data_IF_664752944436
#
_entry.id   IF_664752944436
#
_cell.length_a   1.000
_cell.length_b   1.000
_cell.length_c   1.000
_cell.angle_alpha   90.00
_cell.angle_beta   90.00
_cell.angle_gamma   90.00
#
_symmetry.space_group_name_H-M   'P 1'
#
loop_
_entity.id
_entity.type
_entity.pdbx_description
1 polymer ?
#
# COMPACT_ATOMS: atom_id res chain seq x y z
N UNK A 1 10.84 36.20 -5.61
CA UNK A 1 10.53 34.91 -4.95
C UNK A 1 11.00 33.82 -6.63
N UNK A 2 11.84 33.15 -6.55
CA UNK A 2 12.03 32.33 -7.51
C UNK A 2 11.21 30.75 -7.16
N UNK A 3 10.24 30.37 -8.28
CA UNK A 3 10.00 29.15 -7.87
C UNK A 3 10.91 27.93 -7.97
N UNK A 4 11.36 26.77 -7.01
CA UNK A 4 11.88 25.78 -7.29
C UNK A 4 11.09 24.68 -7.87
N UNK A 5 12.35 24.53 -8.83
CA UNK A 5 11.72 23.42 -9.59
C UNK A 5 12.09 22.12 -8.87
N UNK A 6 10.92 21.28 -8.11
CA UNK A 6 10.96 20.13 -7.71
C UNK A 6 11.77 18.97 -8.64
N UNK A 7 12.52 18.46 -8.84
CA UNK A 7 12.91 17.36 -9.68
C UNK A 7 12.10 16.01 -9.89
N UNK A 8 11.27 15.84 -11.34
CA UNK A 8 10.23 15.24 -11.43
C UNK A 8 11.11 14.05 -11.29
N UNK A 9 10.57 12.71 -10.00
CA UNK A 9 11.07 11.60 -9.83
C UNK A 9 10.55 10.87 -11.04
N UNK A 10 11.72 10.18 -11.38
CA UNK A 10 12.01 9.13 -12.74
C UNK A 10 10.58 8.45 -12.38
N UNK A 11 9.92 8.30 -14.04
CA UNK A 11 8.59 7.82 -13.88
C UNK A 11 8.71 5.76 -13.26
N UNK A 12 9.93 5.39 -13.43
CA UNK A 12 9.93 3.85 -12.91
C UNK A 12 9.84 3.76 -11.17
N UNK A 13 10.13 5.28 -10.35
CA UNK A 13 10.19 4.75 -8.76
C UNK A 13 8.82 4.92 -8.33
N UNK A 14 7.12 5.10 -9.08
CA UNK A 14 6.32 5.29 -8.93
C UNK A 14 6.33 3.75 -8.26
N UNK A 15 4.96 3.44 -6.56
CA UNK A 15 5.53 2.60 -5.99
C UNK A 15 3.96 1.58 -6.88
N UNK A 16 3.63 2.43 -7.67
CA UNK A 16 2.58 2.03 -8.65
C UNK A 16 2.98 1.43 -9.75
N UNK A 17 3.88 1.41 -10.70
CA UNK A 17 4.65 1.14 -11.99
C UNK A 17 5.16 -0.16 -11.23
N UNK A 18 5.43 -0.54 -10.06
CA UNK A 18 6.66 -0.97 -9.52
C UNK A 18 5.60 -2.62 -8.79
N UNK A 19 4.31 -2.09 -7.94
CA UNK A 19 3.32 -3.47 -8.06
C UNK A 19 2.43 -3.49 -9.52
N UNK A 20 2.45 -3.09 -10.49
CA UNK A 20 2.11 -3.26 -11.99
C UNK A 20 3.28 -3.97 -12.23
N UNK A 21 4.59 -3.97 -12.37
CA UNK A 21 5.24 -4.91 -13.26
C UNK A 21 5.65 -6.18 -12.63
N UNK A 22 5.62 -6.26 -11.06
CA UNK A 22 5.66 -6.74 -10.30
C UNK A 22 3.92 -8.03 -10.31
N UNK A 23 2.94 -7.30 -10.46
CA UNK A 23 1.72 -8.57 -10.95
C UNK A 23 1.93 -9.07 -12.16
N UNK A 24 2.77 -7.99 -13.23
CA UNK A 24 2.79 -8.80 -14.83
C UNK A 24 3.98 -10.05 -14.04
N UNK A 25 5.26 -9.86 -13.34
CA UNK A 25 5.85 -10.51 -13.31
C UNK A 25 5.38 -12.19 -12.17
N UNK A 26 4.58 -11.98 -11.70
CA UNK A 26 3.84 -12.84 -11.12
C UNK A 26 2.58 -13.55 -11.75
N UNK A 27 1.66 -12.79 -12.23
CA UNK A 27 1.40 -13.51 -13.38
C UNK A 27 2.16 -14.60 -14.39
N UNK A 28 3.39 -13.71 -15.05
CA UNK A 28 4.33 -14.84 -15.75
C UNK A 28 4.47 -16.10 -14.80
N UNK A 29 5.22 -15.89 -13.86
CA UNK A 29 5.71 -17.29 -12.54
C UNK A 29 4.30 -17.71 -12.65
N UNK A 30 3.22 -17.34 -11.94
CA UNK A 30 2.20 -18.28 -11.75
C UNK A 30 1.49 -19.18 -13.43
N UNK A 31 2.15 -18.63 -14.43
CA UNK A 31 1.98 -19.22 -15.54
C UNK A 31 2.89 -20.28 -16.01
N UNK A 32 3.90 -20.28 -15.44
CA UNK A 32 5.27 -20.82 -15.43
C UNK A 32 4.97 -22.00 -14.70
N UNK A 33 4.61 -22.18 -13.39
CA UNK A 33 4.10 -22.78 -12.37
C UNK A 33 2.61 -24.05 -13.15
N UNK A 34 1.89 -23.18 -13.37
CA UNK A 34 0.28 -24.27 -13.98
C UNK A 34 0.30 -24.39 -15.56
N UNK A 35 1.23 -24.36 -16.37
CA UNK A 35 1.55 -25.07 -17.68
C UNK A 35 2.09 -26.35 -17.57
N UNK A 36 1.04 -27.09 -17.26
CA UNK A 36 1.73 -28.59 -17.16
C UNK A 36 2.71 -29.56 -18.15
N UNK A 37 4.03 -29.57 -16.63
CA UNK A 37 4.90 -30.85 -17.07
C UNK A 37 5.84 -30.52 -18.60
N UNK A 38 6.09 -28.87 -19.62
CA UNK A 38 6.36 -28.96 -20.19
C UNK A 38 7.95 -27.82 -20.49
N UNK A 39 7.89 -27.78 -18.92
CA UNK A 39 9.15 -26.18 -19.62
C UNK A 39 10.52 -26.82 -19.22
N UNK A 40 11.07 -27.98 -19.53
CA UNK A 40 11.99 -28.69 -20.25
C UNK A 40 12.57 -28.79 -20.98
N UNK A 41 11.54 -28.25 -22.32
CA UNK A 41 12.26 -29.07 -23.68
C UNK A 41 12.02 -27.67 -24.29
N UNK A 42 11.48 -26.44 -23.84
CA UNK A 42 11.99 -25.27 -24.75
C UNK A 42 13.47 -24.60 -24.25
N UNK A 43 13.70 -25.07 -22.87
CA UNK A 43 15.30 -24.49 -22.65
C UNK A 43 17.06 -25.14 -23.07
N UNK A 44 16.70 -26.21 -23.77
CA UNK A 44 17.96 -26.46 -24.30
C UNK A 44 17.78 -25.94 -25.89
N UNK A 45 18.97 -25.94 -26.20
CA UNK A 45 18.70 -24.87 -27.07
C UNK A 45 18.75 -25.66 -28.74
N UNK A 46 17.01 -25.23 -29.30
CA UNK A 46 17.42 -25.69 -30.39
C UNK A 46 17.00 -24.83 -31.08
N UNK A 47 18.02 -25.03 -31.98
CA UNK A 47 18.43 -24.02 -33.44
C UNK A 47 17.07 -24.59 -34.44
N UNK A 48 16.65 -23.39 -34.68
CA UNK A 48 14.91 -23.38 -35.35
C UNK A 48 15.54 -23.01 -36.87
N UNK A 49 15.34 -23.82 -37.87
CA UNK A 49 15.07 -23.86 -39.21
C UNK A 49 14.24 -23.43 -39.63
N UNK A 50 13.48 -22.34 -40.64
CA UNK A 50 12.22 -22.03 -41.56
C UNK A 50 13.10 -22.45 -42.28
N UNK A 51 12.17 -23.31 -42.81
CA UNK A 51 12.34 -24.43 -44.45
C UNK A 51 10.99 -24.03 -45.02
N UNK A 52 11.38 -24.63 -46.11
CA UNK A 52 10.33 -24.81 -47.41
C UNK A 52 9.29 -26.03 -47.25
N UNK A 53 8.28 -26.20 -47.43
CA UNK A 53 7.30 -28.07 -47.40
C UNK A 53 8.06 -28.65 -48.31
N UNK A 54 8.82 -27.82 -49.43
CA UNK A 54 9.39 -29.37 -50.56
C UNK A 54 10.96 -29.47 -49.69
N UNK A 55 11.55 -28.92 -48.93
CA UNK A 55 12.58 -29.25 -47.96
C UNK A 55 12.60 -29.91 -47.03
N UNK A 56 11.32 -30.09 -46.29
CA UNK A 56 11.10 -30.71 -45.31
C UNK A 56 10.64 -31.97 -46.12
N UNK A 57 9.93 -32.30 -47.34
CA UNK A 57 9.79 -33.62 -48.06
C UNK A 57 11.59 -34.57 -48.63
N UNK A 58 12.08 -33.31 -49.08
CA UNK A 58 13.61 -33.78 -49.12
C UNK A 58 14.15 -34.59 -47.99
N UNK A 59 14.17 -33.64 -46.46
CA UNK A 59 14.67 -34.16 -45.33
C UNK A 59 13.98 -35.30 -45.26
N UNK A 60 12.76 -35.77 -45.22
CA UNK A 60 12.03 -36.66 -44.91
C UNK A 60 12.66 -37.78 -45.73
N UNK A 61 12.40 -37.76 -46.90
CA UNK A 61 12.96 -38.18 -48.18
C UNK A 61 14.70 -39.59 -47.90
N UNK A 62 15.20 -38.61 -47.55
CA UNK A 62 16.94 -38.72 -47.26
C UNK A 62 17.31 -39.10 -46.00
N UNK A 63 16.22 -39.37 -44.87
CA UNK A 63 15.83 -40.01 -43.36
C UNK A 63 16.49 -39.14 -42.30
N UNK A 64 16.86 -38.02 -42.75
CA UNK A 64 17.34 -36.64 -41.61
C UNK A 64 16.37 -36.57 -41.04
N UNK A 65 15.51 -37.34 -40.71
CA UNK A 65 14.27 -36.51 -39.60
C UNK A 65 14.02 -37.43 -38.48
N UNK A 66 13.70 -37.39 -37.18
CA UNK A 66 13.65 -38.73 -36.21
C UNK A 66 11.94 -38.62 -35.81
N UNK A 67 11.53 -36.90 -36.01
CA UNK A 67 9.57 -37.29 -35.66
C UNK A 67 9.69 -35.99 -36.14
N UNK A 68 8.07 -36.28 -36.71
CA UNK A 68 7.23 -35.26 -37.45
C UNK A 68 6.02 -34.55 -36.67
N UNK A 69 5.92 -33.67 -35.83
CA UNK A 69 4.98 -33.18 -35.70
C UNK A 69 4.13 -32.27 -36.76
N UNK A 70 2.48 -32.66 -36.84
CA UNK A 70 1.64 -31.92 -37.59
C UNK A 70 0.87 -31.14 -36.88
N UNK A 71 0.94 -29.55 -37.43
CA UNK A 71 -0.20 -28.80 -36.54
C UNK A 71 -1.62 -28.44 -37.96
N UNK A 72 -2.13 -27.53 -37.10
CA UNK A 72 -3.33 -27.02 -38.28
C UNK A 72 -2.59 -26.33 -39.59
N UNK A 73 -1.58 -25.70 -38.90
CA UNK A 73 -1.05 -24.61 -40.04
C UNK A 73 0.44 -25.02 -40.57
N UNK A 74 1.05 -25.17 -39.45
CA UNK A 74 2.65 -25.56 -39.33
C UNK A 74 2.90 -26.88 -38.76
N UNK A 75 3.78 -27.73 -39.64
CA UNK A 75 4.76 -29.06 -39.75
C UNK A 75 6.01 -28.38 -39.02
N UNK A 76 6.49 -29.11 -38.16
CA UNK A 76 7.48 -29.41 -37.26
C UNK A 76 8.18 -31.03 -37.45
N UNK A 77 9.83 -30.70 -38.14
CA UNK A 77 10.47 -31.94 -38.40
C UNK A 77 11.81 -31.91 -37.45
N UNK A 78 11.89 -32.58 -37.03
CA UNK A 78 13.23 -32.78 -35.64
C UNK A 78 14.05 -33.53 -35.93
N UNK A 79 15.67 -33.11 -36.05
CA UNK A 79 16.42 -33.77 -36.56
C UNK A 79 17.63 -33.83 -35.15
N UNK A 80 18.07 -34.77 -34.97
CA UNK A 80 19.43 -34.70 -33.74
C UNK A 80 20.58 -34.90 -34.26
N UNK A 81 21.38 -33.37 -33.82
CA UNK A 81 22.64 -33.54 -34.41
C UNK A 81 23.43 -33.66 -33.49
N UNK A 82 23.94 -34.84 -33.25
CA UNK A 82 24.76 -34.79 -31.51
C UNK A 82 23.64 -34.37 -30.49
N UNK A 83 23.97 -33.34 -29.44
CA UNK A 83 23.48 -33.39 -28.29
C UNK A 83 22.44 -31.98 -28.64
N UNK A 84 22.43 -31.31 -29.87
CA UNK A 84 21.41 -30.50 -30.62
C UNK A 84 20.02 -30.67 -30.99
N UNK A 85 18.64 -30.46 -30.53
CA UNK A 85 18.16 -30.87 -31.58
C UNK A 85 17.84 -29.66 -32.55
N UNK A 86 17.72 -29.98 -33.99
CA UNK A 86 17.49 -28.80 -34.90
C UNK A 86 15.70 -29.40 -35.07
N UNK A 87 15.19 -27.92 -35.53
CA UNK A 87 13.85 -28.03 -35.58
C UNK A 87 13.38 -27.10 -36.75
N UNK A 88 13.13 -28.05 -37.71
CA UNK A 88 12.73 -27.60 -38.97
C UNK A 88 11.12 -27.13 -39.09
N UNK A 89 10.97 -26.05 -39.34
CA UNK A 89 9.63 -25.30 -39.64
C UNK A 89 8.85 -25.00 -40.47
N UNK A 90 8.04 -25.63 -41.43
CA UNK A 90 7.44 -25.08 -42.31
C UNK A 90 6.15 -24.98 -42.73
N UNK A 91 5.51 -24.20 -43.33
CA UNK A 91 3.90 -23.85 -43.47
C UNK A 91 3.18 -25.51 -43.93
N UNK A 92 2.52 -25.97 -43.36
CA UNK A 92 1.33 -26.97 -43.91
C UNK A 92 0.47 -26.46 -45.27
N UNK A 93 1.06 -27.59 -46.28
CA UNK A 93 0.40 -27.53 -47.70
C UNK A 93 -0.57 -28.45 -47.27
N UNK A 94 -1.84 -28.79 -47.78
CA UNK A 94 -3.26 -29.99 -47.92
C UNK A 94 -2.46 -30.92 -49.06
N UNK A 95 -1.18 -31.74 -48.88
CA UNK A 95 -1.00 -32.45 -49.03
C UNK A 95 -0.97 -33.59 -49.14
N UNK A 96 -1.75 -35.01 -49.73
CA UNK A 96 -2.72 -36.37 -49.41
C UNK A 96 -0.94 -37.47 -49.42
N UNK A 97 -0.13 -37.46 -49.89
CA UNK A 97 1.38 -37.96 -50.23
C UNK A 97 1.74 -37.94 -48.58
N UNK A 98 1.59 -37.08 -47.80
CA UNK A 98 3.07 -37.24 -46.95
C UNK A 98 3.06 -37.85 -45.68
N UNK A 99 1.37 -38.62 -45.47
CA UNK A 99 1.20 -39.58 -44.43
C UNK A 99 1.78 -40.79 -44.93
N UNK A 100 1.43 -41.29 -46.10
CA UNK A 100 1.80 -42.70 -46.40
C UNK A 100 3.64 -42.64 -46.66
N UNK A 101 4.24 -41.66 -47.16
CA UNK A 101 5.49 -41.20 -47.47
C UNK A 101 6.34 -41.23 -45.60
N UNK A 102 5.59 -41.06 -44.83
CA UNK A 102 6.02 -41.19 -43.45
C UNK A 102 5.75 -42.55 -43.10
N UNK A 103 4.61 -43.12 -43.29
CA UNK A 103 4.58 -44.89 -42.78
C UNK A 103 5.31 -45.44 -43.73
N UNK A 104 5.68 -45.74 -45.06
CA UNK A 104 6.62 -45.91 -46.17
C UNK A 104 8.46 -45.97 -45.18
N UNK A 105 8.60 -44.43 -44.66
CA UNK A 105 9.84 -44.48 -44.13
C UNK A 105 9.83 -45.11 -42.38
N UNK A 106 8.92 -44.81 -42.16
CA UNK A 106 8.92 -45.69 -40.32
C UNK A 106 8.99 -44.71 -39.49
N UNK A 107 8.68 -43.11 -39.65
CA UNK A 107 8.71 -42.16 -38.89
C UNK A 107 7.79 -41.81 -38.10
N UNK A 108 7.95 -41.28 -36.97
CA UNK A 108 7.06 -41.25 -35.77
C UNK A 108 6.25 -39.43 -35.98
N UNK A 109 4.85 -39.70 -36.10
CA UNK A 109 4.65 -38.70 -36.23
C UNK A 109 3.11 -38.53 -35.16
N UNK A 110 3.33 -37.18 -34.89
CA UNK A 110 2.24 -37.03 -33.95
C UNK A 110 1.31 -35.92 -34.27
N UNK A 111 -0.01 -35.67 -33.47
CA UNK A 111 -0.20 -34.42 -33.87
C UNK A 111 0.18 -33.08 -32.87
N UNK A 112 0.01 -32.20 -32.65
CA UNK A 112 0.26 -31.09 -31.94
C UNK A 112 -0.76 -29.75 -32.19
N UNK A 113 -1.39 -29.14 -31.02
CA UNK A 113 -2.31 -27.90 -30.97
C UNK A 113 -0.87 -26.56 -30.88
N UNK A 114 -1.89 -25.91 -31.88
CA UNK A 114 -0.95 -25.27 -32.45
C UNK A 114 -1.62 -23.81 -31.46
N UNK A 115 -1.39 -23.58 -29.89
CA UNK A 115 -1.89 -22.69 -28.74
C UNK A 115 -1.28 -21.43 -29.13
N UNK A 116 -1.87 -20.45 -30.19
CA UNK A 116 -1.28 -19.12 -30.20
C UNK A 116 -0.86 -18.22 -28.82
N UNK A 117 0.04 -18.45 -28.58
CA UNK A 117 0.55 -18.20 -27.38
C UNK A 117 0.67 -16.44 -26.83
N UNK A 118 0.70 -15.86 -27.66
CA UNK A 118 0.60 -14.54 -27.85
C UNK A 118 -1.37 -13.99 -27.70
N UNK A 119 -2.21 -14.90 -28.42
CA UNK A 119 -3.50 -14.58 -28.23
C UNK A 119 -3.72 -15.10 -26.95
N UNK A 120 -3.56 -16.16 -26.45
CA UNK A 120 -3.94 -16.70 -25.05
C UNK A 120 -3.07 -15.17 -24.47
N UNK A 121 -2.04 -14.90 -24.08
CA UNK A 121 -1.80 -14.33 -23.53
C UNK A 121 -2.56 -13.01 -23.23
N UNK A 122 -3.01 -12.46 -24.86
CA UNK A 122 -3.31 -11.20 -24.95
C UNK A 122 -4.69 -11.00 -23.84
N UNK A 123 -5.89 -12.22 -24.20
CA UNK A 123 -6.92 -12.51 -24.07
C UNK A 123 -6.71 -12.11 -22.12
N UNK A 124 -5.88 -13.19 -21.36
CA UNK A 124 -5.89 -12.54 -20.36
C UNK A 124 -5.21 -11.81 -19.63
N UNK A 125 -4.73 -11.09 -20.59
CA UNK A 125 -4.45 -9.53 -20.18
C UNK A 125 -5.13 -8.79 -20.25
N UNK A 126 -6.29 -8.89 -20.54
CA UNK A 126 -7.24 -7.30 -21.14
C UNK A 126 -8.32 -7.48 -19.87
N UNK A 127 -8.70 -8.77 -19.02
CA UNK A 127 -9.50 -8.41 -17.71
C UNK A 127 -8.61 -7.63 -16.70
N UNK A 128 -7.17 -7.97 -16.90
CA UNK A 128 -6.30 -7.40 -15.26
C UNK A 128 -6.41 -5.99 -15.72
N UNK A 129 -5.95 -5.87 -17.26
CA UNK A 129 -5.65 -4.25 -17.63
C UNK A 129 -6.59 -3.63 -17.03
N UNK A 130 -8.32 -3.95 -17.37
CA UNK A 130 -9.43 -3.14 -17.08
C UNK A 130 -9.81 -3.44 -15.36
N UNK A 131 -9.62 -4.23 -14.68
CA UNK A 131 -9.27 -4.32 -13.14
C UNK A 131 -8.31 -3.00 -12.71
N UNK A 132 -7.08 -3.06 -13.05
CA UNK A 132 -6.14 -2.12 -12.97
C UNK A 132 -6.26 -0.70 -13.49
N UNK A 133 -6.92 -0.86 -14.24
CA UNK A 133 -7.93 0.66 -14.94
C UNK A 133 -8.50 1.23 -14.15
N UNK A 134 -9.99 0.81 -13.77
CA UNK A 134 -10.34 0.73 -12.39
C UNK A 134 -10.05 0.78 -11.48
N UNK A 135 -8.89 0.19 -10.85
CA UNK A 135 -8.46 0.47 -9.53
C UNK A 135 -7.93 1.60 -10.05
N UNK A 136 -6.99 1.75 -10.79
CA UNK A 136 -6.28 3.35 -10.73
C UNK A 136 -7.19 4.20 -10.76
N UNK A 137 -8.43 4.08 -11.51
CA UNK A 137 -9.40 5.48 -11.57
C UNK A 137 -9.97 5.73 -10.03
N UNK A 138 -10.45 4.26 -9.03
CA UNK A 138 -10.94 4.39 -8.13
C UNK A 138 -9.76 5.40 -7.03
N UNK A 139 -8.13 4.70 -6.67
CA UNK A 139 -7.78 4.98 -6.31
C UNK A 139 -7.40 6.68 -6.51
N UNK A 140 -7.19 7.37 -7.47
CA UNK A 140 -7.19 8.25 -8.15
C UNK A 140 -8.36 9.35 -7.55
N UNK A 141 -9.68 9.06 -7.09
CA UNK A 141 -10.32 9.67 -6.80
C UNK A 141 -10.68 9.34 -4.84
N UNK A 142 -10.19 8.56 -4.59
CA UNK A 142 -9.59 8.29 -3.11
C UNK A 142 -8.90 8.88 -2.31
N UNK A 143 -7.71 9.20 -2.94
CA UNK A 143 -6.26 9.88 -3.12
C UNK A 143 -6.78 11.88 -2.64
N UNK A 144 -7.83 12.03 -3.47
CA UNK A 144 -8.13 13.00 -3.33
C UNK A 144 -9.08 13.83 -2.75
N UNK A 145 -9.73 12.91 -1.99
CA UNK A 145 -10.50 13.24 -1.07
C UNK A 145 -10.41 12.87 0.70
N UNK A 146 -9.17 12.05 0.30
CA UNK A 146 -8.32 11.73 1.64
C UNK A 146 -6.66 11.92 1.56
N UNK A 147 -6.28 12.94 1.85
CA UNK A 147 -5.05 13.52 1.41
C UNK A 147 -4.14 12.53 2.36
N UNK A 148 -3.18 11.89 1.59
CA UNK A 148 -2.61 10.89 2.37
C UNK A 148 -2.70 9.56 1.36
N UNK A 149 -2.10 9.02 0.60
CA UNK A 149 -2.18 7.66 -0.25
C UNK A 149 -2.20 6.19 0.64
N UNK A 150 -2.47 5.36 0.56
CA UNK A 150 -2.76 4.00 1.10
C UNK A 150 -1.62 3.59 1.65
N UNK A 151 -0.24 4.14 1.83
CA UNK A 151 0.53 4.04 3.05
C UNK A 151 0.62 4.67 4.43
N UNK A 152 -0.51 5.41 3.93
CA UNK A 152 -0.60 6.59 5.85
C UNK A 152 -0.92 5.79 6.80
N UNK A 153 -1.05 4.43 7.29
CA UNK A 153 -0.58 3.62 8.28
C UNK A 153 0.24 4.51 9.34
N UNK A 154 0.02 5.41 10.09
CA UNK A 154 1.02 5.37 11.30
C UNK A 154 1.33 7.29 11.55
N UNK A 155 0.39 7.81 11.03
CA UNK A 155 0.33 9.29 11.53
C UNK A 155 -0.75 9.38 12.40
N UNK A 156 -1.21 9.44 13.46
CA UNK A 156 -2.24 9.74 14.70
C UNK A 156 -2.06 11.60 14.46
N UNK A 157 -1.10 12.39 13.33
CA UNK A 157 -1.40 13.56 13.36
C UNK A 157 -3.00 14.19 12.83
N UNK A 158 -3.90 13.02 12.59
CA UNK A 158 -5.26 13.70 11.80
C UNK A 158 -6.49 14.02 13.00
N UNK A 159 -6.18 13.14 14.18
CA UNK A 159 -6.95 13.68 15.31
C UNK A 159 -6.67 14.57 16.92
N UNK A 160 -5.56 15.02 16.38
CA UNK A 160 -5.07 15.98 17.60
C UNK A 160 -5.39 17.61 17.08
N UNK A 161 -6.69 17.76 16.47
CA UNK A 161 -7.15 19.17 16.20
C UNK A 161 -6.86 20.16 17.49
N UNK A 162 -5.98 21.48 17.93
CA UNK A 162 -6.81 22.14 18.55
C UNK A 162 -7.77 22.93 17.80
N UNK A 163 -8.84 23.15 19.59
CA UNK A 163 -9.74 23.40 19.17
C UNK A 163 -9.12 25.26 20.04
N UNK A 164 -10.32 26.30 19.55
CA UNK A 164 -9.96 27.75 19.94
C UNK A 164 -12.02 27.59 20.87
N UNK A 165 -11.63 27.18 22.05
CA UNK A 165 -13.24 27.58 22.31
C UNK A 165 -13.49 28.84 23.03
N UNK A 166 -14.59 29.50 22.22
CA UNK A 166 -15.10 30.49 22.72
C UNK A 166 -16.02 30.83 24.24
N UNK A 167 -15.85 29.66 24.54
CA UNK A 167 -16.31 29.87 26.25
C UNK A 167 -16.12 30.72 26.97
N UNK A 168 -16.66 31.05 27.84
CA UNK A 168 -15.59 32.32 29.33
C UNK A 168 -16.20 32.06 30.26
N UNK A 169 -15.99 32.28 31.42
CA UNK A 169 -16.35 32.75 32.54
C UNK A 169 -18.03 33.16 33.02
N UNK A 170 -18.28 33.98 31.96
CA UNK A 170 -19.49 34.33 32.24
C UNK A 170 -20.36 33.24 31.79
N UNK A 171 -20.23 32.23 30.58
CA UNK A 171 -21.30 31.29 30.36
C UNK A 171 -21.50 30.51 31.34
N UNK A 172 -20.52 30.07 32.63
CA UNK A 172 -21.04 29.40 33.71
C UNK A 172 -21.72 29.96 35.01
N UNK A 173 -22.28 29.08 35.02
CA UNK A 173 -23.31 29.86 36.57
C UNK A 173 -22.17 28.61 37.62
N UNK A 174 -22.22 29.42 38.53
CA UNK A 174 -21.59 29.04 40.36
C UNK A 174 -20.05 28.79 39.89
N UNK A 175 -19.87 27.89 41.35
CA UNK A 175 -18.06 27.27 41.48
C UNK A 175 -17.16 28.47 41.78
N UNK A 176 -17.72 29.75 42.38
CA UNK A 176 -17.24 30.94 42.55
C UNK A 176 -15.38 30.78 43.37
N UNK A 177 -15.47 30.02 43.90
CA UNK A 177 -14.11 29.37 44.78
C UNK A 177 -13.09 28.90 43.32
N UNK A 178 -13.76 27.95 43.11
CA UNK A 178 -13.00 27.12 41.82
C UNK A 178 -12.41 28.43 41.02
N UNK A 179 -13.28 28.92 40.50
CA UNK A 179 -13.01 30.49 39.14
C UNK A 179 -11.73 31.15 39.54
N UNK A 180 -11.97 31.48 40.93
CA UNK A 180 -10.93 32.55 41.44
C UNK A 180 -9.67 31.75 41.29
N UNK A 181 -9.64 30.50 41.66
CA UNK A 181 -8.63 29.62 41.47
C UNK A 181 -8.11 29.73 39.87
N UNK A 182 -8.63 29.66 39.16
CA UNK A 182 -8.22 29.56 37.62
C UNK A 182 -8.13 30.82 36.89
N UNK A 183 -8.33 31.67 37.77
CA UNK A 183 -8.28 32.86 36.99
C UNK A 183 -6.49 33.22 37.15
N UNK A 184 -6.02 32.48 38.22
CA UNK A 184 -4.20 32.97 38.49
C UNK A 184 -3.75 31.93 37.03
N UNK A 185 -4.49 31.21 36.54
CA UNK A 185 -3.48 29.94 35.52
C UNK A 185 -3.99 31.23 34.36
N UNK A 186 -5.34 31.65 34.08
CA UNK A 186 -5.44 32.75 32.67
C UNK A 186 -4.51 33.93 32.88
N UNK A 187 -4.03 34.28 34.28
CA UNK A 187 -2.91 35.24 33.85
C UNK A 187 -1.75 34.86 33.57
N UNK A 188 -1.32 33.77 34.07
CA UNK A 188 0.15 32.90 33.49
C UNK A 188 0.24 33.11 32.07
N UNK A 189 -1.42 32.42 31.71
CA UNK A 189 -1.47 31.84 30.07
C UNK A 189 -1.29 33.15 29.29
N UNK A 190 -1.70 34.35 29.58
CA UNK A 190 -1.41 35.68 29.18
C UNK A 190 -0.46 36.16 29.31
N UNK A 191 0.09 36.03 29.92
CA UNK A 191 1.55 37.00 30.55
C UNK A 191 2.51 36.37 30.87
N UNK A 192 3.14 34.71 30.30
CA UNK A 192 3.98 34.11 31.00
C UNK A 192 5.43 34.99 31.25
N UNK A 193 5.80 35.89 30.18
CA UNK A 193 7.15 36.39 30.58
C UNK A 193 7.41 37.05 31.84
N UNK A 194 6.49 37.76 32.13
CA UNK A 194 6.30 38.21 33.64
C UNK A 194 6.81 37.26 34.69
N UNK A 195 6.07 36.68 35.07
CA UNK A 195 5.65 35.31 35.57
C UNK A 195 7.53 34.48 35.89
N UNK A 196 7.98 34.28 34.67
CA UNK A 196 9.46 33.70 34.49
C UNK A 196 10.47 35.15 34.60
N UNK A 197 9.91 36.09 34.79
CA UNK A 197 11.07 37.50 34.80
C UNK A 197 11.47 37.45 36.37
N UNK A 198 10.18 36.95 37.17
CA UNK A 198 10.02 37.19 38.50
C UNK A 198 10.66 35.52 39.24
N UNK A 199 11.52 34.88 38.86
CA UNK A 199 11.62 33.64 39.44
C UNK A 199 10.75 32.59 39.37
N UNK A 200 8.83 33.13 38.72
CA UNK A 200 8.02 32.00 39.40
C UNK A 200 7.91 30.91 38.63
N UNK A 201 8.25 29.26 39.30
CA UNK A 201 7.48 28.46 38.90
C UNK A 201 6.29 28.42 38.19
N UNK A 202 5.84 28.16 36.98
CA UNK A 202 4.18 28.39 36.48
C UNK A 202 4.13 26.45 36.85
N UNK A 203 2.74 26.54 37.88
CA UNK A 203 2.33 25.31 37.71
C UNK A 203 1.85 24.18 36.22
N UNK A 204 2.51 23.44 36.37
CA UNK A 204 2.86 22.81 35.16
C UNK A 204 1.71 21.77 34.94
N UNK A 205 0.45 21.66 36.07
CA UNK A 205 -0.60 21.08 36.08
C UNK A 205 -1.60 21.42 36.91
N UNK A 206 -3.67 21.02 36.79
CA UNK A 206 -4.01 21.05 37.63
C UNK A 206 -5.11 19.73 37.45
N UNK A 207 -5.72 19.35 38.76
CA UNK A 207 -6.20 17.87 39.21
C UNK A 207 -7.86 18.67 39.27
N UNK A 208 -8.26 18.77 38.51
CA UNK A 208 -10.03 19.02 38.82
C UNK A 208 -11.17 18.15 39.34
N UNK A 209 -10.98 17.66 40.91
CA UNK A 209 -11.84 16.69 41.36
C UNK A 209 -13.13 17.34 41.69
N UNK A 210 -14.41 15.95 41.35
CA UNK A 210 -15.61 16.67 41.84
C UNK A 210 -16.53 15.47 41.03
N UNK A 211 -17.81 15.52 41.58
CA UNK A 211 -19.06 14.71 41.03
C UNK A 211 -19.08 14.55 39.76
N UNK A 212 -19.79 13.64 38.64
CA UNK A 212 -19.90 13.62 37.36
C UNK A 212 -20.87 15.02 37.08
N UNK A 213 -20.79 15.59 35.74
CA UNK A 213 -21.83 16.95 35.83
C UNK A 213 -21.67 18.13 36.60
N UNK A 214 -20.20 18.78 36.96
CA UNK A 214 -20.17 19.71 37.82
C UNK A 214 -19.57 20.48 37.12
N UNK A 215 -19.35 20.67 35.85
CA UNK A 215 -18.92 21.21 34.88
C UNK A 215 -17.50 21.47 34.84
N UNK A 216 -16.69 20.76 35.39
CA UNK A 216 -15.08 20.05 35.23
C UNK A 216 -14.67 20.60 33.88
N UNK A 217 -14.91 20.08 32.80
CA UNK A 217 -14.64 20.53 31.19
C UNK A 217 -14.75 21.65 30.71
N UNK A 218 -16.37 21.88 31.25
CA UNK A 218 -16.67 23.61 31.24
C UNK A 218 -15.32 24.78 31.78
N UNK A 219 -15.36 24.18 32.56
CA UNK A 219 -14.32 25.25 33.48
C UNK A 219 -13.21 25.15 32.69
N UNK A 220 -12.76 24.02 31.83
CA UNK A 220 -11.22 23.67 31.60
C UNK A 220 -10.98 24.68 30.44
N UNK A 221 -12.69 24.62 29.60
CA UNK A 221 -12.59 25.22 28.35
C UNK A 221 -13.02 26.83 28.19
N UNK A 222 -13.61 27.39 29.32
CA UNK A 222 -13.44 28.58 29.67
C UNK A 222 -12.21 29.49 30.62
N UNK A 223 -11.18 28.62 30.87
CA UNK A 223 -9.59 29.05 31.02
C UNK A 223 -9.16 29.23 29.95
N UNK A 224 -9.42 28.35 29.01
CA UNK A 224 -8.61 28.36 27.21
C UNK A 224 -9.08 29.45 26.47
N UNK A 225 -10.48 29.83 26.91
CA UNK A 225 -11.07 30.55 26.39
C UNK A 225 -11.16 31.68 26.64
N UNK A 226 -10.72 32.46 27.82
CA UNK A 226 -10.19 33.45 28.78
C UNK A 226 -9.17 33.57 28.02
N UNK A 227 -7.53 32.92 28.36
CA UNK A 227 -6.53 32.88 28.01
C UNK A 227 -6.39 33.06 26.02
N UNK A 228 -7.34 32.95 25.42
CA UNK A 228 -7.51 32.78 23.92
C UNK A 228 -5.78 32.00 23.62
N UNK A 229 -5.47 30.93 24.45
CA UNK A 229 -5.28 29.68 23.89
C UNK A 229 -5.48 28.31 23.30
N UNK A 230 -5.27 27.83 22.49
CA UNK A 230 -5.21 26.30 21.99
C UNK A 230 -5.97 25.33 23.03
N UNK A 231 -6.76 24.76 23.04
CA UNK A 231 -6.96 23.85 23.76
C UNK A 231 -7.12 22.15 23.16
N UNK A 232 -6.30 21.34 23.64
CA UNK A 232 -6.61 20.67 22.79
C UNK A 232 -6.87 18.62 23.90
N UNK A 233 -7.78 18.23 23.54
CA UNK A 233 -9.35 17.46 24.25
C UNK A 233 -8.74 16.26 24.25
N UNK A 234 -8.65 15.35 25.40
CA UNK A 234 -8.11 13.68 25.10
C UNK A 234 -8.66 13.17 26.10
N UNK A 235 -9.53 11.66 26.17
CA UNK A 235 -10.54 10.69 26.90
C UNK A 235 -9.04 9.78 27.72
N UNK A 236 -8.86 9.94 28.86
CA UNK A 236 -8.06 9.13 29.55
C UNK A 236 -8.08 7.83 28.66
N UNK A 237 -9.40 7.01 28.22
CA UNK A 237 -9.57 5.95 27.60
C UNK A 237 -8.96 6.04 26.40
N UNK A 238 -8.77 7.05 25.65
CA UNK A 238 -8.21 7.02 24.77
C UNK A 238 -7.06 6.23 24.38
N UNK A 239 -5.82 6.42 25.82
CA UNK A 239 -4.39 5.67 26.15
C UNK A 239 -4.79 4.11 26.34
N UNK A 240 -5.65 3.69 26.38
CA UNK A 240 -5.77 2.55 26.76
C UNK A 240 -6.25 1.80 25.52
N UNK A 241 -5.09 0.79 24.96
CA UNK A 241 -5.31 0.18 23.59
C UNK A 241 -5.12 -1.38 23.66
N UNK A 242 -5.33 -1.88 22.79
CA UNK A 242 -4.76 -3.87 22.93
C UNK A 242 -3.62 -3.69 22.49
N UNK A 243 -3.11 -2.85 22.07
CA UNK A 243 -1.98 -3.23 21.09
C UNK A 243 -0.87 -2.28 22.04
N UNK A 244 0.57 -2.68 23.10
CA UNK A 244 1.53 -2.56 23.12
C UNK A 244 2.37 -1.55 22.91
N UNK A 245 2.05 -0.56 23.75
CA UNK A 245 3.16 0.83 22.92
C UNK A 245 2.28 1.71 22.37
N UNK A 246 0.94 1.85 21.39
CA UNK A 246 0.06 2.79 20.99
C UNK A 246 0.14 4.10 21.91
N UNK A 247 -0.66 3.80 23.17
CA UNK A 247 -1.04 4.78 23.90
C UNK A 247 0.13 5.32 24.75
N UNK A 248 1.21 5.00 24.19
CA UNK A 248 2.51 6.18 25.10
C UNK A 248 2.73 6.62 23.71
N UNK A 249 3.07 6.48 22.61
CA UNK A 249 3.43 6.95 21.50
C UNK A 249 2.06 8.33 21.43
N UNK A 250 0.95 8.09 21.89
CA UNK A 250 0.16 9.34 21.70
C UNK A 250 -0.03 10.46 22.58
N UNK A 251 0.62 10.09 23.50
CA UNK A 251 0.80 10.73 24.78
C UNK A 251 2.10 11.50 24.37
N UNK A 252 2.87 10.98 24.04
CA UNK A 252 4.15 11.94 23.27
C UNK A 252 3.48 13.04 21.63
N UNK A 253 3.16 12.33 20.89
CA UNK A 253 2.36 12.78 20.15
C UNK A 253 1.96 14.06 20.36
N UNK A 254 0.81 14.08 21.43
CA UNK A 254 -0.01 15.21 21.75
C UNK A 254 0.91 16.18 22.59
N UNK A 255 1.80 15.96 23.68
CA UNK A 255 2.53 17.09 24.41
C UNK A 255 3.33 17.82 23.28
N UNK A 256 3.88 17.13 21.86
CA UNK A 256 4.91 17.39 21.43
C UNK A 256 4.07 18.67 20.26
N UNK A 257 3.04 18.16 19.84
CA UNK A 257 2.15 19.21 19.25
C UNK A 257 1.27 20.09 19.92
N UNK A 258 1.41 20.04 21.06
CA UNK A 258 0.49 21.33 21.84
C UNK A 258 2.04 22.22 22.07
N UNK A 259 3.19 21.61 22.50
CA UNK A 259 4.44 22.22 22.51
C UNK A 259 5.17 23.36 21.45
N UNK A 260 4.15 22.70 20.00
CA UNK A 260 4.40 23.98 18.94
C UNK A 260 3.28 24.65 18.83
N UNK A 261 2.29 24.88 19.46
CA UNK A 261 1.55 26.06 19.94
C UNK A 261 1.13 26.57 21.04
N UNK A 262 2.07 26.42 21.68
CA UNK A 262 2.34 26.89 23.19
C UNK A 262 2.38 28.64 22.78
N UNK A 263 1.44 29.05 23.89
CA UNK A 263 1.05 28.85 25.39
C UNK A 263 -0.19 27.97 24.61
N UNK A 264 -0.73 27.24 25.53
CA UNK A 264 -2.05 26.09 25.41
C UNK A 264 -2.59 25.08 26.55
N UNK A 265 -3.51 24.36 26.24
CA UNK A 265 -4.05 23.90 27.10
C UNK A 265 -4.16 22.53 27.10
N UNK A 266 -3.65 21.26 27.77
CA UNK A 266 -4.25 19.94 27.21
C UNK A 266 -5.11 19.46 28.80
N UNK A 267 -6.25 19.14 27.72
CA UNK A 267 -6.87 18.12 29.04
C UNK A 267 -6.87 17.20 28.75
N UNK A 268 -7.20 16.33 30.00
CA UNK A 268 -7.58 15.01 29.78
C UNK A 268 -8.57 14.69 31.10
N UNK A 269 -9.15 14.28 30.27
CA UNK A 269 -10.86 13.83 30.96
C UNK A 269 -10.24 12.30 31.40
N UNK A 270 -11.53 11.89 32.51
CA UNK A 270 -11.25 10.34 32.93
C UNK A 270 -9.51 10.18 33.12
N UNK A 271 -9.21 11.07 34.04
CA UNK A 271 -7.46 10.52 34.12
C UNK A 271 -7.59 9.59 35.19
N UNK A 272 -8.21 8.90 35.51
CA UNK A 272 -8.47 7.75 36.59
C UNK A 272 -8.59 6.24 35.85
N UNK A 273 -8.36 6.30 34.59
CA UNK A 273 -8.30 5.42 33.44
C UNK A 273 -7.20 5.08 33.68
N UNK A 274 -5.78 5.88 33.46
CA UNK A 274 -4.61 5.48 33.05
C UNK A 274 -3.59 5.70 34.41
N UNK A 275 -4.47 6.13 35.93
CA UNK A 275 -3.63 6.85 36.61
C UNK A 275 -3.76 5.60 38.25
N UNK A 276 -4.91 4.42 37.45
CA UNK A 276 -4.88 3.44 38.82
C UNK A 276 -3.16 3.41 39.19
N UNK A 277 -3.32 2.45 40.86
CA UNK A 277 -1.66 2.30 41.73
C UNK A 277 -1.57 0.93 40.83
N UNK A 278 -0.53 0.45 40.71
CA UNK A 278 -0.14 -1.00 39.95
C UNK A 278 -0.40 -1.87 40.84
N UNK A 279 -0.66 -1.56 42.33
CA UNK A 279 -0.86 -2.39 43.69
C UNK A 279 -2.07 -3.35 44.00
N UNK A 280 -2.39 -4.20 42.95
CA UNK A 280 -2.83 -5.58 43.11
C UNK A 280 -3.24 -6.44 41.45
N UNK A 281 -2.34 -7.21 41.68
CA UNK A 281 -1.75 -8.23 40.64
C UNK A 281 -0.71 -9.64 40.37
N UNK A 282 -0.34 -9.38 41.59
CA UNK A 282 0.07 -10.67 41.96
C UNK A 282 -0.33 -11.74 43.03
#
# INVERSE_FOLDING_TARGET
>A
MKPTNEPKKPFFQSPIILAVLGGILLIFFLRSFNSDGSFSDNFLASSTKNVSYHEIKQLISNNEVENVSIGQTLIKASHKEGNNRVIYIAKRVPDLTLVPLLDEKKINYSGFSESNFFTDMLGWLMPILVILGLWMFMANRMQKNMGGGIFGMGSAKKLINAEKPNVRFNDMAGNEEAKEEVVEIVDFLKYPERYANLGAKIPKGVLLVGPPGTGKTLLAKAVAGEAHVPFFSMGGSSFIEMFVGLGASRVRDLFETAKKQAPSIIFIDEIDAIGKSRAAGG
#
